data_IF_075133141176
#
_entry.id   IF_075133141176
#
_cell.length_a   1.000
_cell.length_b   1.000
_cell.length_c   1.000
_cell.angle_alpha   90.00
_cell.angle_beta   90.00
_cell.angle_gamma   90.00
#
_symmetry.space_group_name_H-M   'P 1'
#
loop_
_entity.id
_entity.type
_entity.pdbx_description
1 polymer ?
#
# COMPACT_ATOMS: atom_id res chain seq x y z
N UNK A 1 12.84 -54.33 -48.87
CA UNK A 1 13.10 -55.87 -48.46
C UNK A 1 12.44 -55.48 -47.19
N UNK A 2 10.87 -55.95 -46.92
CA UNK A 2 10.85 -57.49 -46.56
C UNK A 2 11.04 -57.89 -44.92
N UNK A 3 9.99 -58.11 -44.41
CA UNK A 3 9.33 -59.38 -43.51
C UNK A 3 10.42 -58.80 -41.96
N UNK A 4 9.57 -59.54 -40.88
CA UNK A 4 8.43 -60.36 -40.72
C UNK A 4 7.73 -60.26 -39.60
N UNK A 5 6.67 -60.59 -39.08
CA UNK A 5 5.72 -60.14 -38.41
C UNK A 5 6.08 -62.21 -37.51
N UNK A 6 5.57 -62.08 -35.87
CA UNK A 6 5.27 -63.09 -35.45
C UNK A 6 4.39 -62.64 -34.12
N UNK A 7 3.73 -63.50 -34.27
CA UNK A 7 2.67 -63.65 -33.02
C UNK A 7 2.93 -65.16 -32.25
N UNK A 8 2.68 -64.86 -30.72
CA UNK A 8 2.01 -65.91 -30.44
C UNK A 8 1.79 -65.47 -29.21
N UNK A 9 0.91 -65.86 -28.57
CA UNK A 9 0.01 -66.97 -28.25
C UNK A 9 0.18 -66.69 -26.48
N UNK A 10 -1.78 -66.54 -26.31
CA UNK A 10 -2.61 -66.96 -25.12
C UNK A 10 -1.93 -67.97 -24.02
N UNK A 11 -2.09 -67.42 -22.60
CA UNK A 11 -2.21 -68.35 -21.33
C UNK A 11 -2.62 -67.62 -20.35
N UNK A 12 -4.01 -68.43 -20.33
CA UNK A 12 -4.96 -67.30 -19.42
C UNK A 12 -4.66 -67.77 -17.60
N UNK A 13 -4.37 -67.29 -17.02
CA UNK A 13 -4.33 -67.84 -15.42
C UNK A 13 -5.68 -67.17 -15.11
N UNK A 14 -6.44 -67.73 -14.54
CA UNK A 14 -7.53 -67.21 -13.44
C UNK A 14 -6.84 -66.61 -11.93
N UNK A 15 -6.64 -65.80 -11.45
CA UNK A 15 -6.36 -65.55 -10.47
C UNK A 15 -7.73 -65.23 -9.72
N UNK A 16 -8.28 -65.46 -8.34
CA UNK A 16 -9.08 -65.24 -7.61
C UNK A 16 -9.50 -63.78 -6.96
N UNK A 17 -10.53 -63.29 -7.03
CA UNK A 17 -10.71 -61.80 -6.08
C UNK A 17 -10.83 -62.18 -4.99
N UNK A 18 -10.29 -61.91 -3.78
CA UNK A 18 -10.33 -61.54 -2.54
C UNK A 18 -10.38 -60.50 -2.43
N UNK A 19 -11.93 -60.11 -1.87
CA UNK A 19 -12.64 -58.77 -1.99
C UNK A 19 -12.06 -58.37 -0.15
N UNK A 20 -10.66 -57.33 0.20
CA UNK A 20 -10.39 -56.42 0.99
C UNK A 20 -11.54 -55.62 1.53
N UNK A 21 -12.10 -55.48 2.17
CA UNK A 21 -12.84 -54.29 2.34
C UNK A 21 -12.27 -53.53 3.64
N UNK A 22 -11.23 -52.44 3.10
CA UNK A 22 -10.36 -51.18 3.89
C UNK A 22 -11.89 -50.22 4.28
N UNK A 23 -12.08 -50.15 5.31
CA UNK A 23 -13.20 -49.33 5.24
C UNK A 23 -11.97 -48.12 6.06
N UNK A 24 -11.54 -47.39 4.99
CA UNK A 24 -11.16 -45.76 5.39
C UNK A 24 -11.91 -45.14 6.26
N UNK A 25 -11.77 -44.87 7.14
CA UNK A 25 -12.12 -44.07 8.59
C UNK A 25 -11.87 -42.38 7.69
N UNK A 26 -12.69 -41.14 6.92
CA UNK A 26 -11.75 -40.19 6.72
C UNK A 26 -12.32 -39.40 7.73
N UNK A 27 -11.35 -39.03 8.45
CA UNK A 27 -11.04 -38.13 9.21
C UNK A 27 -11.33 -36.55 8.38
N UNK A 28 -12.57 -36.27 8.49
CA UNK A 28 -12.85 -34.82 8.50
C UNK A 28 -11.97 -33.74 9.10
N UNK A 29 -10.63 -33.47 8.33
CA UNK A 29 -10.49 -32.42 9.48
C UNK A 29 -11.46 -31.16 9.06
N UNK A 30 -11.63 -31.01 10.51
CA UNK A 30 -12.16 -29.72 10.65
C UNK A 30 -11.39 -28.04 10.58
N UNK A 31 -11.16 -28.10 9.03
CA UNK A 31 -10.44 -26.52 8.99
C UNK A 31 -11.21 -25.42 9.98
N UNK A 32 -10.82 -25.22 10.76
CA UNK A 32 -11.60 -24.15 11.76
C UNK A 32 -10.76 -23.32 10.50
N UNK A 33 -12.12 -22.34 10.12
CA UNK A 33 -11.46 -21.01 9.20
C UNK A 33 -11.17 -19.68 10.31
N UNK A 34 -9.85 -19.94 9.81
CA UNK A 34 -9.09 -18.72 10.59
C UNK A 34 -10.57 -17.13 10.56
N UNK A 35 -10.57 -16.95 11.61
CA UNK A 35 -11.36 -15.58 12.18
C UNK A 35 -10.56 -14.74 10.89
N UNK A 36 -11.41 -14.17 9.95
CA UNK A 36 -10.97 -12.94 9.21
C UNK A 36 -10.34 -11.55 10.33
N UNK A 37 -9.53 -11.37 10.37
CA UNK A 37 -8.82 -10.60 11.34
C UNK A 37 -9.94 -9.47 10.69
N UNK A 38 -9.63 -8.38 11.40
CA UNK A 38 -10.35 -7.11 11.49
C UNK A 38 -9.42 -6.45 11.27
N UNK A 39 -9.65 -5.83 10.02
CA UNK A 39 -8.75 -5.14 9.35
C UNK A 39 -8.81 -3.69 10.54
N UNK A 40 -7.48 -3.29 10.58
CA UNK A 40 -6.95 -1.93 11.50
C UNK A 40 -7.84 -1.14 10.90
N UNK A 41 -8.32 0.04 11.88
CA UNK A 41 -8.66 1.30 11.64
C UNK A 41 -8.47 2.54 12.51
N UNK A 42 -6.94 3.17 11.54
CA UNK A 42 -6.95 4.19 12.83
C UNK A 42 -8.00 5.17 13.29
N UNK A 43 -7.16 5.50 14.47
CA UNK A 43 -8.04 6.37 15.12
C UNK A 43 -7.91 7.85 14.38
N UNK A 44 -9.32 8.37 14.43
CA UNK A 44 -9.34 9.42 13.46
C UNK A 44 -8.59 10.63 13.64
N UNK A 45 -8.14 10.86 15.18
CA UNK A 45 -7.06 12.06 15.73
C UNK A 45 -5.90 11.04 15.99
N UNK A 46 -5.38 10.65 15.16
CA UNK A 46 -3.71 9.96 15.52
C UNK A 46 -2.89 10.90 14.74
N UNK A 47 -2.00 11.33 15.34
CA UNK A 47 -0.45 12.08 14.91
C UNK A 47 0.31 10.61 14.51
N UNK A 48 0.65 11.39 13.11
CA UNK A 48 1.83 10.64 12.34
C UNK A 48 2.79 11.41 11.82
N UNK A 49 3.76 10.79 11.50
CA UNK A 49 5.10 10.75 10.89
C UNK A 49 5.03 10.33 9.61
N UNK A 50 5.62 11.12 8.64
CA UNK A 50 5.86 10.44 7.10
C UNK A 50 7.59 10.28 7.13
N UNK A 51 8.12 9.35 6.99
CA UNK A 51 9.59 9.33 5.98
C UNK A 51 10.12 8.28 5.10
N UNK A 52 9.83 9.09 4.31
CA UNK A 52 9.98 8.87 3.25
C UNK A 52 11.30 8.73 2.03
N UNK A 53 12.30 9.74 2.89
CA UNK A 53 13.37 10.08 2.48
C UNK A 53 14.78 9.47 2.67
N UNK A 54 14.39 8.50 4.04
CA UNK A 54 15.45 6.99 4.46
C UNK A 54 14.72 6.23 4.83
N UNK A 55 15.64 4.92 5.71
CA UNK A 55 14.96 4.31 6.62
C UNK A 55 14.97 4.57 7.61
N UNK A 56 13.92 4.73 8.34
CA UNK A 56 13.76 4.98 9.80
C UNK A 56 14.43 4.77 10.36
N UNK A 57 15.23 5.86 11.12
CA UNK A 57 16.41 5.34 12.14
C UNK A 57 15.09 5.72 13.67
N UNK A 58 15.06 4.58 14.05
CA UNK A 58 14.45 4.51 15.84
C UNK A 58 15.56 5.00 16.73
N UNK A 59 16.02 5.20 16.73
CA UNK A 59 17.05 6.19 17.67
C UNK A 59 17.06 7.46 17.95
N UNK A 60 16.99 8.00 16.03
CA UNK A 60 16.68 9.45 16.16
C UNK A 60 15.57 9.93 17.45
N UNK A 61 15.61 10.15 18.60
CA UNK A 61 14.62 11.08 19.74
C UNK A 61 13.53 11.94 18.43
N UNK A 62 14.18 12.82 17.44
CA UNK A 62 13.45 13.84 16.72
C UNK A 62 12.72 13.08 15.69
N UNK A 63 12.79 11.87 15.10
CA UNK A 63 11.87 10.77 14.15
C UNK A 63 11.00 10.14 15.00
N UNK A 64 11.06 9.35 15.83
CA UNK A 64 10.30 9.33 17.10
C UNK A 64 9.69 10.02 17.89
N UNK A 65 9.35 11.09 17.79
CA UNK A 65 8.73 12.01 18.26
C UNK A 65 8.88 12.39 20.05
N UNK A 66 9.81 11.72 20.56
CA UNK A 66 10.00 11.54 22.25
C UNK A 66 10.97 12.17 22.07
N UNK A 67 11.71 13.26 21.62
CA UNK A 67 12.54 14.27 21.97
C UNK A 67 12.39 15.68 21.69
N UNK A 68 12.98 16.84 20.99
CA UNK A 68 12.73 17.67 20.54
C UNK A 68 12.45 17.83 19.12
N UNK A 69 11.53 18.06 18.41
CA UNK A 69 11.46 18.10 17.02
C UNK A 69 12.23 19.63 15.95
N UNK A 70 13.13 19.44 15.20
CA UNK A 70 14.25 20.76 14.79
C UNK A 70 13.57 20.43 13.23
N UNK A 71 12.99 21.80 12.30
CA UNK A 71 12.92 21.91 11.53
C UNK A 71 13.24 23.62 11.06
N UNK A 72 14.07 23.76 10.29
CA UNK A 72 14.30 24.90 9.62
C UNK A 72 14.96 25.66 10.87
N UNK A 73 15.52 25.26 11.51
CA UNK A 73 15.78 26.11 13.19
C UNK A 73 14.67 25.84 14.22
N UNK A 74 13.60 25.52 14.06
CA UNK A 74 12.71 25.99 15.13
C UNK A 74 12.37 24.46 16.00
N UNK A 75 12.74 24.81 17.06
CA UNK A 75 12.45 23.26 18.32
C UNK A 75 11.28 23.71 18.86
N UNK A 76 10.62 22.09 18.87
CA UNK A 76 9.14 22.22 19.52
C UNK A 76 9.39 21.06 20.36
N UNK A 77 8.22 20.65 21.31
CA UNK A 77 8.39 19.60 22.05
C UNK A 77 8.06 18.32 21.32
N UNK A 78 8.45 17.46 21.31
CA UNK A 78 8.07 16.07 20.47
C UNK A 78 6.48 16.05 20.83
N UNK A 79 5.53 15.45 19.78
CA UNK A 79 4.29 15.33 19.82
C UNK A 79 4.28 14.06 19.82
N UNK A 80 4.76 12.89 19.47
CA UNK A 80 4.70 11.26 20.17
C UNK A 80 3.90 10.92 18.94
N UNK A 81 4.22 10.79 17.48
CA UNK A 81 3.21 10.27 16.30
C UNK A 81 2.96 8.09 16.75
N UNK A 82 1.82 8.32 16.83
CA UNK A 82 1.48 6.77 16.86
C UNK A 82 0.95 6.09 15.51
N UNK A 83 1.54 7.03 14.59
CA UNK A 83 1.40 6.38 12.98
C UNK A 83 2.77 6.82 12.54
N UNK A 84 3.20 5.82 11.82
CA UNK A 84 4.59 5.92 11.34
C UNK A 84 4.34 5.35 9.77
N UNK A 85 4.57 6.40 8.77
CA UNK A 85 4.03 5.87 7.57
C UNK A 85 5.57 5.86 6.66
N UNK A 86 5.87 5.02 6.21
CA UNK A 86 7.23 4.78 5.99
C UNK A 86 7.73 3.95 5.14
N UNK A 87 8.78 4.09 4.25
CA UNK A 87 9.17 3.34 2.41
C UNK A 87 9.18 1.87 2.99
N UNK A 88 8.30 1.46 2.10
CA UNK A 88 8.13 -0.31 2.53
C UNK A 88 9.59 -1.09 2.26
N UNK A 89 10.31 -0.91 1.49
CA UNK A 89 11.67 -1.39 0.98
C UNK A 89 12.66 -1.26 1.73
N UNK A 90 13.09 0.13 2.21
CA UNK A 90 14.21 0.77 2.85
C UNK A 90 13.71 0.15 4.41
N UNK A 91 12.69 0.10 4.86
CA UNK A 91 12.23 -0.37 6.05
C UNK A 91 12.24 -1.86 6.33
N UNK A 92 12.85 -2.48 7.37
CA UNK A 92 13.15 -3.84 7.65
C UNK A 92 11.76 -4.55 8.79
N UNK A 93 11.34 -5.62 9.02
CA UNK A 93 10.71 -6.26 9.87
C UNK A 93 10.60 -6.34 11.09
N UNK A 94 11.97 -5.71 11.76
CA UNK A 94 12.39 -5.07 12.75
C UNK A 94 12.02 -3.78 13.13
N UNK A 95 12.23 -3.04 11.71
CA UNK A 95 11.31 -1.76 12.53
C UNK A 95 10.03 -1.84 12.70
N UNK A 96 9.27 -2.10 11.77
CA UNK A 96 7.93 -2.46 12.20
C UNK A 96 8.00 -3.03 13.64
N UNK A 97 8.70 -4.04 14.12
CA UNK A 97 8.40 -4.90 15.14
C UNK A 97 8.74 -4.34 16.37
N UNK A 98 9.76 -3.08 16.24
CA UNK A 98 9.91 -1.90 17.32
C UNK A 98 8.71 -0.98 17.52
N UNK A 99 8.36 -0.76 16.08
CA UNK A 99 7.21 0.32 16.66
C UNK A 99 5.93 0.00 17.20
N UNK A 100 5.66 -1.32 16.62
CA UNK A 100 4.96 -2.05 17.72
C UNK A 100 5.11 -2.32 19.13
N UNK A 101 6.15 -2.82 19.46
CA UNK A 101 6.67 -2.70 21.00
C UNK A 101 6.90 -1.22 21.75
N UNK A 102 6.83 -0.46 21.12
CA UNK A 102 6.41 1.37 21.38
C UNK A 102 4.80 0.93 21.94
N UNK A 103 4.15 0.55 21.26
CA UNK A 103 2.31 0.56 20.80
C UNK A 103 2.25 1.93 19.86
N UNK A 104 3.03 2.05 18.63
CA UNK A 104 2.90 2.87 17.54
C UNK A 104 2.78 1.79 16.51
N UNK A 105 1.94 2.04 15.69
CA UNK A 105 1.30 1.89 14.17
C UNK A 105 2.36 2.14 12.67
N UNK A 106 2.69 0.84 12.13
CA UNK A 106 3.19 1.05 10.91
C UNK A 106 2.59 1.37 9.53
N UNK A 107 2.58 2.70 8.79
CA UNK A 107 2.12 1.93 7.12
C UNK A 107 3.29 2.17 6.27
N UNK A 108 2.84 1.19 5.56
CA UNK A 108 3.89 0.63 4.55
C UNK A 108 3.57 1.56 3.21
N UNK A 109 4.51 2.37 2.76
CA UNK A 109 4.08 3.18 1.50
C UNK A 109 4.83 2.37 0.73
N UNK A 110 4.11 2.19 -0.35
CA UNK A 110 4.65 1.42 -1.97
C UNK A 110 3.91 2.89 -2.82
N UNK A 111 4.74 2.32 -4.23
CA UNK A 111 3.95 3.24 -5.29
C UNK A 111 3.31 2.11 -5.88
N UNK A 112 1.87 2.49 -6.71
CA UNK A 112 1.23 1.36 -7.18
C UNK A 112 0.50 1.92 -8.79
N UNK A 113 0.83 3.43 -8.86
CA UNK A 113 0.35 3.64 -10.10
C UNK A 113 1.35 3.86 -11.29
N UNK A 114 2.78 3.71 -10.70
CA UNK A 114 3.98 3.86 -10.92
C UNK A 114 5.26 3.45 -10.43
N UNK A 115 6.07 3.21 -11.78
CA UNK A 115 7.52 2.64 -10.58
C UNK A 115 8.49 2.94 -11.10
N UNK A 116 9.76 3.14 -10.39
CA UNK A 116 11.16 3.65 -10.54
C UNK A 116 11.94 2.37 -10.28
N UNK A 117 13.24 2.47 -11.23
CA UNK A 117 14.44 1.72 -10.74
C UNK A 117 15.42 2.12 -9.83
N UNK A 118 14.75 1.94 -8.24
CA UNK A 118 15.25 2.57 -7.29
C UNK A 118 16.16 2.15 -6.57
N UNK A 119 15.41 0.43 -6.67
CA UNK A 119 15.62 -0.23 -5.59
C UNK A 119 16.89 -1.71 -6.02
N UNK A 120 17.50 -2.46 -5.75
CA UNK A 120 18.09 -3.54 -6.06
C UNK A 120 17.17 -4.94 -5.88
N UNK A 121 17.30 -5.84 -6.37
CA UNK A 121 17.08 -7.12 -6.13
C UNK A 121 16.99 -7.82 -4.85
N UNK A 122 18.19 -7.45 -4.27
CA UNK A 122 18.82 -7.80 -2.61
C UNK A 122 17.89 -7.03 -1.23
N UNK A 123 17.90 -5.25 -2.41
CA UNK A 123 16.91 -4.18 -1.05
C UNK A 123 15.15 -5.08 -1.35
N UNK A 124 14.30 -5.50 -2.20
CA UNK A 124 13.52 -6.10 -2.60
C UNK A 124 13.38 -7.30 -1.94
N UNK A 125 14.41 -8.35 -1.65
CA UNK A 125 14.49 -9.67 -1.39
C UNK A 125 13.86 -10.45 -2.33
N UNK A 126 14.30 -10.32 -3.77
CA UNK A 126 13.66 -11.12 -4.52
C UNK A 126 14.65 -11.43 -5.74
N UNK A 127 14.59 -11.97 -6.68
CA UNK A 127 15.48 -12.35 -7.70
C UNK A 127 15.65 -11.51 -9.00
N UNK A 128 14.58 -10.86 -9.19
CA UNK A 128 13.97 -9.84 -10.04
C UNK A 128 13.26 -8.92 -9.61
N UNK A 129 13.20 -7.61 -9.45
CA UNK A 129 13.19 -6.26 -9.21
C UNK A 129 11.64 -6.31 -9.51
N UNK A 130 10.41 -5.94 -8.82
CA UNK A 130 9.25 -5.35 -9.54
C UNK A 130 9.11 -4.28 -10.49
N UNK A 131 10.04 -3.18 -10.87
CA UNK A 131 10.46 -2.94 -12.03
C UNK A 131 10.61 -3.21 -13.08
N UNK A 132 11.91 -4.41 -13.21
CA UNK A 132 12.30 -4.93 -14.08
C UNK A 132 11.32 -6.26 -14.55
N UNK A 133 10.05 -7.02 -13.51
CA UNK A 133 9.07 -7.77 -14.01
C UNK A 133 8.10 -6.79 -14.40
N UNK A 134 7.60 -5.50 -14.21
CA UNK A 134 6.67 -4.52 -15.01
C UNK A 134 7.41 -4.16 -16.42
N UNK A 135 8.54 -3.75 -16.41
CA UNK A 135 9.10 -3.83 -17.84
C UNK A 135 8.88 -4.65 -18.80
N UNK A 136 9.56 -6.17 -18.52
CA UNK A 136 9.76 -7.43 -18.70
C UNK A 136 8.16 -7.92 -19.42
N UNK A 137 7.21 -7.16 -18.49
CA UNK A 137 5.81 -7.82 -19.29
C UNK A 137 5.38 -6.70 -20.22
N UNK A 138 6.04 -5.23 -20.25
CA UNK A 138 5.47 -4.47 -21.08
C UNK A 138 4.24 -3.59 -20.70
N UNK A 139 4.57 -3.43 -19.43
CA UNK A 139 3.62 -2.94 -18.22
C UNK A 139 3.79 -1.78 -18.27
N UNK A 140 5.16 -1.02 -18.29
CA UNK A 140 5.53 0.20 -18.22
C UNK A 140 5.27 1.59 -19.38
N UNK A 141 4.33 1.85 -18.98
CA UNK A 141 4.19 3.34 -19.75
C UNK A 141 5.17 5.03 -19.91
N UNK A 142 4.61 6.07 -20.06
CA UNK A 142 4.99 6.87 -20.19
C UNK A 142 5.86 7.19 -18.92
N UNK A 143 7.30 8.09 -18.89
CA UNK A 143 7.60 8.65 -17.67
C UNK A 143 6.71 9.59 -16.88
N UNK A 144 6.97 9.83 -15.53
CA UNK A 144 6.26 10.90 -15.00
C UNK A 144 7.15 11.92 -14.71
N UNK A 145 6.46 12.81 -15.23
CA UNK A 145 7.05 14.54 -15.14
C UNK A 145 7.71 14.50 -13.52
N UNK A 146 9.16 15.02 -13.19
CA UNK A 146 9.60 15.05 -12.40
C UNK A 146 10.42 14.42 -11.78
N UNK A 147 9.77 12.80 -12.07
CA UNK A 147 10.58 12.10 -11.13
C UNK A 147 10.70 10.93 -12.10
N UNK A 148 11.94 10.28 -11.69
CA UNK A 148 12.72 9.03 -12.44
C UNK A 148 11.78 7.49 -12.36
N UNK A 149 10.73 7.43 -12.75
CA UNK A 149 9.72 7.07 -12.57
C UNK A 149 8.87 6.60 -14.19
N UNK A 150 7.89 5.27 -14.21
CA UNK A 150 6.88 5.30 -15.24
C UNK A 150 6.02 4.77 -14.65
N UNK A 151 5.18 5.41 -15.20
CA UNK A 151 3.39 5.02 -15.19
C UNK A 151 2.96 3.35 -15.33
N UNK A 152 2.24 2.69 -14.74
CA UNK A 152 1.73 1.66 -14.76
C UNK A 152 0.38 0.96 -15.58
N UNK A 153 0.64 0.31 -16.47
CA UNK A 153 -0.66 -0.39 -16.81
C UNK A 153 -1.42 -0.99 -15.85
N UNK A 154 -2.39 -0.30 -15.43
CA UNK A 154 -3.08 -0.60 -13.92
C UNK A 154 -4.28 -1.91 -14.76
N UNK A 155 -4.60 -1.85 -15.86
CA UNK A 155 -5.60 -2.34 -16.59
C UNK A 155 -4.90 -4.21 -16.76
N UNK A 156 -3.30 -4.10 -16.65
CA UNK A 156 -3.03 -5.41 -17.35
C UNK A 156 -2.81 -6.12 -16.10
N UNK A 157 -3.33 -7.50 -16.41
CA UNK A 157 -3.44 -8.46 -15.16
C UNK A 157 -1.78 -8.94 -14.57
N UNK A 158 -1.05 -8.89 -15.23
CA UNK A 158 0.56 -8.89 -14.87
C UNK A 158 0.92 -7.49 -14.25
N UNK A 159 0.45 -6.67 -14.64
CA UNK A 159 0.47 -5.28 -13.32
C UNK A 159 -0.11 -5.21 -12.08
N UNK A 160 -1.19 -5.81 -12.11
CA UNK A 160 -2.04 -6.08 -10.48
C UNK A 160 -1.15 -7.46 -10.53
N UNK A 161 -1.26 -8.52 -10.38
CA UNK A 161 -0.30 -9.33 -10.24
C UNK A 161 0.99 -9.26 -9.45
N UNK A 162 2.17 -8.24 -10.27
CA UNK A 162 3.13 -7.73 -9.69
C UNK A 162 2.82 -6.62 -8.26
N UNK A 163 1.78 -6.06 -8.37
CA UNK A 163 1.67 -4.77 -7.03
C UNK A 163 1.38 -5.95 -6.09
N UNK A 164 0.39 -6.91 -6.34
CA UNK A 164 -0.31 -7.62 -5.27
C UNK A 164 0.88 -8.76 -4.65
N UNK A 165 1.93 -9.13 -5.49
CA UNK A 165 3.21 -10.11 -4.61
C UNK A 165 3.99 -8.90 -3.92
N UNK A 166 4.22 -7.60 -4.25
CA UNK A 166 5.02 -6.22 -3.73
C UNK A 166 4.23 -6.59 -1.84
N UNK A 167 2.99 -5.85 -2.10
CA UNK A 167 2.07 -6.04 -0.90
C UNK A 167 2.09 -7.12 -0.46
N UNK A 168 2.24 -8.28 -0.72
CA UNK A 168 2.46 -9.71 0.21
C UNK A 168 3.86 -9.20 0.98
N UNK A 169 4.86 -9.36 -0.06
CA UNK A 169 5.92 -9.43 0.41
C UNK A 169 7.13 -8.22 1.40
N UNK A 170 6.61 -7.11 0.74
CA UNK A 170 6.50 -5.98 1.64
C UNK A 170 6.59 -4.80 2.79
N UNK A 171 4.61 -5.64 2.60
CA UNK A 171 3.86 -4.63 3.79
C UNK A 171 3.70 -5.98 4.63
N UNK A 172 2.98 -6.83 3.91
CA UNK A 172 2.37 -8.17 4.92
C UNK A 172 3.55 -8.71 5.65
N UNK A 173 4.39 -9.35 4.74
CA UNK A 173 5.48 -10.12 5.24
C UNK A 173 6.13 -9.58 6.43
N UNK A 174 6.16 -8.28 6.16
CA UNK A 174 6.84 -7.41 7.64
C UNK A 174 6.22 -6.88 8.21
N UNK A 175 5.19 -7.30 8.52
CA UNK A 175 4.12 -6.97 9.27
C UNK A 175 3.68 -5.69 9.96
N UNK A 176 3.53 -4.79 8.38
CA UNK A 176 2.46 -3.43 8.91
C UNK A 176 1.22 -3.32 9.02
N UNK A 177 0.44 -2.93 9.54
CA UNK A 177 -0.62 -2.78 9.62
C UNK A 177 -1.73 -1.81 8.63
N UNK A 178 -1.24 -1.62 7.91
CA UNK A 178 -1.88 -1.09 7.14
C UNK A 178 -0.91 -0.28 5.21
N UNK A 179 -1.64 -0.12 4.28
CA UNK A 179 -0.82 0.46 3.09
C UNK A 179 -0.93 1.78 2.64
N UNK A 180 0.14 2.22 2.10
CA UNK A 180 -0.24 3.52 1.24
C UNK A 180 -0.13 3.24 0.20
N UNK A 181 -1.17 3.65 -0.49
CA UNK A 181 -1.23 3.42 -2.18
C UNK A 181 -0.60 4.85 -3.14
N UNK A 182 0.57 4.66 -3.89
CA UNK A 182 0.80 6.41 -4.00
C UNK A 182 0.38 6.28 -5.62
N UNK A 183 -0.45 7.26 -5.99
CA UNK A 183 -0.68 7.06 -7.62
C UNK A 183 -2.10 6.71 -7.42
N UNK A 184 -2.87 6.69 -6.77
CA UNK A 184 -4.34 5.82 -6.99
C UNK A 184 -5.16 7.05 -8.16
N UNK A 185 -4.70 7.35 -8.50
CA UNK A 185 -5.60 9.02 -9.50
C UNK A 185 -4.96 9.27 -10.62
N UNK A 186 -4.84 7.93 -11.37
CA UNK A 186 -3.99 8.13 -12.97
C UNK A 186 -4.68 8.30 -14.16
N UNK A 187 -6.14 7.74 -14.05
CA UNK A 187 -7.15 8.52 -14.64
C UNK A 187 -6.84 9.84 -14.91
N UNK A 188 -7.79 9.87 -16.52
CA UNK A 188 -8.05 10.89 -17.39
C UNK A 188 -6.66 12.36 -17.33
N UNK A 189 -5.57 11.28 -17.17
CA UNK A 189 -4.73 12.37 -17.29
C UNK A 189 -3.98 13.44 -16.25
N UNK A 190 -4.61 13.18 -14.64
CA UNK A 190 -4.25 13.92 -13.55
C UNK A 190 -2.85 13.85 -13.43
N UNK A 191 -2.19 13.17 -13.27
CA UNK A 191 -0.64 13.28 -13.18
C UNK A 191 -0.14 12.68 -14.56
N UNK A 192 -0.77 13.17 -15.80
CA UNK A 192 -0.44 13.45 -16.98
C UNK A 192 -0.62 12.32 -17.66
N UNK A 193 0.05 12.27 -18.83
CA UNK A 193 -0.10 11.16 -20.39
C UNK A 193 0.69 9.92 -19.61
N UNK A 194 -0.10 9.10 -19.32
CA UNK A 194 0.56 7.64 -18.43
C UNK A 194 1.19 6.49 -19.62
N UNK A 195 0.52 6.91 -21.19
CA UNK A 195 0.90 5.98 -22.20
C UNK A 195 -0.27 4.70 -22.55
N UNK A 196 -1.44 4.93 -21.30
CA UNK A 196 -2.31 3.87 -21.63
C UNK A 196 -3.87 4.42 -21.65
N UNK A 197 -4.79 3.64 -22.36
CA UNK A 197 -6.09 4.40 -21.57
C UNK A 197 -6.46 4.02 -20.83
N UNK A 198 -6.93 4.95 -19.47
CA UNK A 198 -7.13 5.12 -18.26
C UNK A 198 -8.37 5.41 -18.06
N UNK A 199 -9.61 5.21 -17.84
CA UNK A 199 -11.02 5.74 -17.20
C UNK A 199 -11.38 5.65 -15.78
N UNK A 200 -11.91 6.76 -15.19
CA UNK A 200 -12.01 6.31 -13.83
C UNK A 200 -13.08 5.18 -13.69
N UNK A 201 -13.47 4.37 -14.36
CA UNK A 201 -13.81 3.30 -14.19
C UNK A 201 -12.91 1.74 -13.77
N UNK A 202 -11.93 2.00 -14.49
CA UNK A 202 -10.26 1.46 -14.77
C UNK A 202 -9.94 2.02 -13.36
N UNK A 203 -9.60 2.61 -12.88
CA UNK A 203 -8.56 3.07 -11.69
C UNK A 203 -9.93 2.49 -10.49
N UNK A 204 -11.17 2.70 -10.44
CA UNK A 204 -11.96 2.22 -9.95
C UNK A 204 -11.71 1.05 -9.77
N UNK A 205 -11.54 0.02 -10.27
CA UNK A 205 -11.44 -1.31 -10.36
C UNK A 205 -10.15 -2.09 -10.07
N UNK A 206 -9.37 -1.59 -10.50
CA UNK A 206 -7.98 -1.44 -9.59
C UNK A 206 -7.61 -1.54 -8.59
N UNK A 207 -7.75 -0.14 -7.72
CA UNK A 207 -8.22 0.32 -6.62
C UNK A 207 -8.75 -0.73 -5.91
N UNK A 208 -10.06 -1.09 -6.04
CA UNK A 208 -10.90 -2.23 -5.37
C UNK A 208 -10.47 -3.37 -5.37
N UNK A 209 -9.54 -3.67 -6.15
CA UNK A 209 -8.77 -5.16 -6.09
C UNK A 209 -7.93 -5.44 -5.47
N UNK A 210 -7.06 -4.35 -5.57
CA UNK A 210 -5.88 -3.95 -4.26
C UNK A 210 -6.66 -3.44 -3.33
N UNK A 211 -7.42 -2.89 -2.55
CA UNK A 211 -8.17 -2.98 -1.49
C UNK A 211 -8.30 -4.34 -0.66
N UNK A 212 -9.36 -4.97 -2.36
CA UNK A 212 -9.83 -6.54 -1.44
C UNK A 212 -8.79 -7.41 -0.91
N UNK A 213 -7.56 -7.17 -1.92
CA UNK A 213 -6.33 -7.75 -1.64
C UNK A 213 -5.90 -7.42 -0.30
N UNK A 214 -5.42 -6.39 0.04
CA UNK A 214 -4.93 -6.17 1.03
C UNK A 214 -5.75 -6.22 2.31
N UNK A 215 -7.56 -6.43 2.66
CA UNK A 215 -8.17 -6.23 3.53
C UNK A 215 -8.07 -8.15 3.63
N UNK A 216 -8.03 -8.80 2.49
CA UNK A 216 -7.42 -10.39 2.69
C UNK A 216 -6.34 -10.64 3.67
N UNK A 217 -5.13 -10.17 3.48
CA UNK A 217 -4.52 -9.97 4.17
C UNK A 217 -4.46 -9.20 5.67
N UNK A 218 -5.33 -9.09 5.80
CA UNK A 218 -5.33 -7.86 7.26
C UNK A 218 -4.97 -6.45 7.47
N UNK A 219 -4.33 -5.91 6.19
CA UNK A 219 -3.69 -4.74 5.91
C UNK A 219 -5.01 -3.74 5.57
N UNK A 220 -4.85 -2.21 6.39
CA UNK A 220 -5.85 -1.17 6.25
C UNK A 220 -5.15 -1.20 4.76
N UNK A 221 -6.00 0.42 3.94
CA UNK A 221 -5.50 0.61 2.89
C UNK A 221 -5.74 1.83 3.48
N UNK A 222 -4.79 2.73 2.83
CA UNK A 222 -4.80 4.33 3.40
C UNK A 222 -4.29 4.80 1.78
N UNK A 223 -5.34 5.18 1.35
CA UNK A 223 -5.39 5.76 0.18
C UNK A 223 -4.73 7.25 -0.24
N UNK A 224 -4.43 7.49 -1.80
CA UNK A 224 -3.62 8.78 -1.84
C UNK A 224 -4.15 9.67 -2.95
N UNK A 225 -4.41 10.72 -2.36
CA UNK A 225 -4.68 12.27 -3.29
C UNK A 225 -5.50 12.22 -3.82
N UNK A 226 -6.92 11.11 -3.44
CA UNK A 226 -7.93 10.81 -4.27
C UNK A 226 -8.75 12.40 -4.43
N UNK A 227 -8.58 13.05 -3.95
CA UNK A 227 -9.01 14.48 -4.01
C UNK A 227 -8.18 15.90 -4.89
N UNK A 228 -7.20 15.59 -5.22
CA UNK A 228 -6.73 15.88 -6.31
C UNK A 228 -7.19 15.90 -7.97
N UNK A 229 -7.65 14.53 -8.19
CA UNK A 229 -8.69 14.62 -9.27
C UNK A 229 -9.32 15.70 -9.14
N UNK A 230 -10.12 16.38 -8.33
CA UNK A 230 -11.13 17.27 -7.95
C UNK A 230 -12.57 16.77 -8.79
N UNK A 231 -12.32 15.24 -8.23
CA UNK A 231 -14.12 14.14 -8.90
C UNK A 231 -14.67 13.88 -7.60
N UNK A 232 -15.43 14.65 -7.02
CA UNK A 232 -16.50 14.22 -6.05
C UNK A 232 -16.65 13.18 -6.27
N UNK A 233 -17.25 12.42 -7.48
CA UNK A 233 -17.40 10.75 -7.75
C UNK A 233 -16.76 10.10 -7.23
N UNK A 234 -15.89 9.90 -8.04
CA UNK A 234 -14.06 9.22 -7.45
C UNK A 234 -14.26 8.74 -5.98
N UNK A 235 -13.99 9.84 -5.56
CA UNK A 235 -13.78 9.98 -3.70
C UNK A 235 -14.77 9.48 -2.92
N UNK A 236 -16.31 9.63 -3.15
CA UNK A 236 -17.03 8.95 -2.89
C UNK A 236 -17.23 8.01 -3.07
N UNK A 237 -16.75 7.42 -4.33
CA UNK A 237 -16.85 6.03 -4.62
C UNK A 237 -15.49 4.78 -3.68
N UNK A 238 -14.92 5.44 -3.56
CA UNK A 238 -13.10 5.07 -2.75
C UNK A 238 -13.19 4.95 -1.38
N UNK A 239 -13.79 6.14 -1.02
CA UNK A 239 -13.66 6.00 0.87
C UNK A 239 -14.44 5.30 1.11
N UNK A 240 -15.61 4.27 1.27
CA UNK A 240 -16.17 2.94 1.87
C UNK A 240 -15.00 1.99 1.72
N UNK A 241 -14.35 2.13 0.61
CA UNK A 241 -13.29 1.23 0.61
C UNK A 241 -12.06 0.99 1.84
N UNK A 242 -11.32 2.51 1.60
CA UNK A 242 -10.22 2.61 2.96
C UNK A 242 -10.56 2.71 4.18
N UNK A 243 -9.31 2.54 4.86
CA UNK A 243 -9.34 3.22 6.32
C UNK A 243 -9.07 4.66 6.53
N UNK A 244 -8.46 5.15 5.79
CA UNK A 244 -7.62 6.51 5.75
C UNK A 244 -7.34 6.96 4.17
N UNK A 245 -6.95 7.76 4.83
CA UNK A 245 -6.53 8.57 3.12
C UNK A 245 -5.29 9.80 3.81
N UNK A 246 -4.56 9.94 2.94
CA UNK A 246 -3.34 10.89 3.21
C UNK A 246 -3.25 11.62 1.41
N UNK A 247 -3.39 13.12 2.31
CA UNK A 247 -3.88 13.91 1.23
C UNK A 247 -2.42 15.21 1.13
N UNK A 248 -1.75 15.65 0.17
CA UNK A 248 -0.85 16.51 -0.03
C UNK A 248 -1.42 17.55 -0.46
N UNK A 249 -1.00 18.88 0.43
CA UNK A 249 -1.18 20.20 -0.05
C UNK A 249 -3.11 20.94 -0.50
N UNK A 250 -3.60 19.51 0.21
CA UNK A 250 -5.36 19.82 0.15
C UNK A 250 -5.55 21.65 0.76
N UNK A 251 -4.98 22.17 1.74
CA UNK A 251 -5.87 23.62 1.45
C UNK A 251 -4.80 24.40 0.48
N UNK A 252 -3.66 24.02 0.41
CA UNK A 252 -3.22 25.04 -0.59
C UNK A 252 -4.18 24.96 -1.93
N UNK A 253 -4.53 23.33 -2.53
CA UNK A 253 -4.98 23.26 -3.76
C UNK A 253 -6.85 23.96 -3.13
N UNK A 254 -7.02 23.61 -2.22
CA UNK A 254 -8.51 23.92 -1.85
C UNK A 254 -9.29 22.47 -2.56
N UNK A 255 -8.77 21.48 -2.40
CA UNK A 255 -9.76 20.37 -2.67
C UNK A 255 -9.89 19.58 -0.85
N UNK A 256 -9.42 19.81 -0.17
CA UNK A 256 -9.90 19.41 1.37
C UNK A 256 -11.51 18.68 1.38
N UNK A 257 -12.15 19.81 0.83
CA UNK A 257 -13.57 19.85 0.64
C UNK A 257 -14.40 18.57 0.31
N UNK A 258 -13.27 17.90 -0.84
CA UNK A 258 -13.68 16.56 -1.48
C UNK A 258 -13.48 15.36 -0.32
N UNK A 259 -12.51 15.27 0.36
CA UNK A 259 -12.53 14.36 1.33
C UNK A 259 -13.67 14.23 2.72
N UNK A 260 -14.85 15.16 2.59
CA UNK A 260 -15.67 14.78 3.24
C UNK A 260 -16.46 13.65 3.30
N UNK A 261 -16.30 12.49 2.76
CA UNK A 261 -16.89 11.37 2.55
C UNK A 261 -15.99 10.74 3.73
N UNK A 262 -14.70 10.58 4.01
CA UNK A 262 -13.86 10.18 5.12
C UNK A 262 -13.84 11.04 6.54
N UNK A 263 -14.20 12.39 6.63
CA UNK A 263 -14.68 12.79 7.49
C UNK A 263 -16.01 12.28 8.32
N UNK A 264 -17.02 12.11 7.34
CA UNK A 264 -18.44 11.60 7.68
C UNK A 264 -18.20 9.81 7.81
N UNK A 265 -18.00 9.57 7.50
CA UNK A 265 -17.23 8.29 7.69
C UNK A 265 -16.28 7.86 9.57
N UNK A 266 -15.41 8.97 10.04
CA UNK A 266 -15.12 8.81 10.91
C UNK A 266 -13.68 7.97 10.58
N UNK A 267 -13.32 8.78 9.53
CA UNK A 267 -12.00 7.63 9.24
C UNK A 267 -10.37 8.59 9.29
N UNK A 268 -9.43 8.58 9.44
CA UNK A 268 -8.65 8.86 9.61
C UNK A 268 -7.91 9.65 8.30
N UNK A 269 -7.51 10.84 8.67
CA UNK A 269 -7.30 11.94 6.89
C UNK A 269 -6.30 12.46 7.88
N UNK A 270 -4.88 12.21 6.92
CA UNK A 270 -3.50 12.80 7.01
C UNK A 270 -3.62 13.86 6.12
N UNK A 271 -3.50 15.19 6.32
CA UNK A 271 -2.65 16.30 5.38
C UNK A 271 -1.11 16.42 5.73
N UNK A 272 -0.58 16.87 4.56
CA UNK A 272 0.85 17.04 4.58
C UNK A 272 0.62 18.41 3.26
N UNK A 273 0.95 19.71 4.43
CA UNK A 273 1.22 20.71 3.70
C UNK A 273 2.50 21.29 3.46
N UNK A 274 3.38 21.91 2.70
CA UNK A 274 4.79 22.36 2.56
C UNK A 274 4.79 23.96 2.33
N UNK A 275 4.07 24.61 1.68
CA UNK A 275 4.14 25.90 1.44
C UNK A 275 3.83 27.00 2.31
N UNK A 276 2.59 26.15 3.03
CA UNK A 276 1.64 27.10 3.71
C UNK A 276 2.34 27.20 4.71
N UNK A 277 2.31 27.96 6.33
CA UNK A 277 2.36 28.18 7.26
C UNK A 277 1.42 27.53 8.09
N UNK A 278 1.75 26.81 9.49
CA UNK A 278 0.70 26.26 10.23
C UNK A 278 -0.69 27.19 10.80
N UNK A 279 -0.78 28.58 10.58
CA UNK A 279 -1.14 29.63 10.61
C UNK A 279 -2.49 29.72 9.91
N UNK A 280 -2.10 29.18 8.67
CA UNK A 280 -3.13 29.18 6.98
C UNK A 280 -3.53 28.18 7.04
N UNK A 281 -3.48 26.82 8.01
CA UNK A 281 -4.20 25.71 7.27
C UNK A 281 -4.66 24.91 8.56
N UNK A 282 -4.04 24.83 9.81
CA UNK A 282 -4.30 24.38 10.96
C UNK A 282 -5.55 24.56 11.49
N UNK A 283 -5.75 25.39 11.56
CA UNK A 283 -7.31 25.92 12.04
C UNK A 283 -8.48 25.12 11.26
N UNK A 284 -8.37 25.05 10.05
CA UNK A 284 -9.07 24.73 9.33
C UNK A 284 -9.23 23.22 9.01
N UNK A 285 -8.37 23.11 9.01
CA UNK A 285 -7.61 20.95 9.16
C UNK A 285 -8.41 20.33 10.89
N UNK A 286 -8.20 21.50 11.84
CA UNK A 286 -8.65 20.63 13.00
C UNK A 286 -10.21 20.52 12.95
N UNK A 287 -10.62 21.93 12.60
CA UNK A 287 -11.82 21.87 12.48
C UNK A 287 -12.83 20.73 11.55
N UNK A 288 -12.03 20.57 10.74
CA UNK A 288 -12.65 19.13 9.63
C UNK A 288 -12.30 17.88 10.00
N UNK A 289 -11.29 17.83 11.12
CA UNK A 289 -11.08 16.36 11.84
C UNK A 289 -9.28 16.13 10.96
N UNK A 290 -9.10 17.11 10.09
CA UNK A 290 -7.95 16.31 9.38
C UNK A 290 -6.49 16.47 10.53
N UNK A 291 -5.60 15.65 10.21
CA UNK A 291 -4.19 15.41 11.18
C UNK A 291 -3.39 16.68 10.16
N UNK A 292 -3.69 17.50 10.01
CA UNK A 292 -2.92 18.44 9.28
C UNK A 292 -1.31 18.34 10.10
N UNK A 293 0.02 18.22 9.22
CA UNK A 293 1.07 18.85 9.40
C UNK A 293 1.86 18.98 8.33
N UNK A 294 2.77 19.97 8.49
CA UNK A 294 4.12 20.82 8.09
C UNK A 294 5.00 19.63 7.85
N UNK A 295 5.27 19.63 6.64
CA UNK A 295 6.32 18.94 6.48
C UNK A 295 7.41 19.81 5.58
N UNK A 296 8.46 18.79 5.66
CA UNK A 296 9.80 19.26 4.75
C UNK A 296 9.77 18.52 3.39
N UNK A 297 9.61 18.89 2.25
CA UNK A 297 9.73 18.23 0.77
C UNK A 297 10.81 17.29 0.72
N UNK A 298 11.78 17.10 1.98
CA UNK A 298 12.66 15.76 1.74
C UNK A 298 12.04 14.81 2.47
N UNK A 299 10.95 15.02 3.32
CA UNK A 299 10.04 13.74 4.01
C UNK A 299 11.20 12.85 4.61
N UNK A 300 12.17 13.76 5.82
CA UNK A 300 12.95 13.17 6.19
C UNK A 300 12.72 13.42 7.72
N UNK A 301 11.89 13.51 8.77
CA UNK A 301 11.13 13.75 9.18
C UNK A 301 10.84 14.94 10.42
N UNK A 302 11.42 15.73 9.06
CA UNK A 302 11.37 17.54 9.58
C UNK A 302 9.58 17.88 9.47
N UNK A 303 8.98 17.87 10.75
CA UNK A 303 7.58 18.30 10.73
C UNK A 303 7.13 18.87 12.15
N UNK A 304 6.00 19.71 11.61
CA UNK A 304 5.19 20.38 12.43
C UNK A 304 3.56 20.28 12.81
N UNK A 305 3.04 19.26 13.40
CA UNK A 305 1.57 18.90 13.58
C UNK A 305 1.04 19.79 14.12
N UNK A 306 -0.03 20.13 13.06
CA UNK A 306 -1.54 21.16 13.63
C UNK A 306 -2.01 20.95 15.49
N UNK A 307 -1.58 19.62 15.64
CA UNK A 307 -2.58 19.03 17.17
C UNK A 307 -1.89 17.78 17.47
#
# INVERSE_FOLDING_TARGET
>A
MVRRVTRLSHTAAVLLLGAFSVVGLAVAGTQTAKAASTVWQPPADTNWMWELGSPLDISNANLMGTGVTSWNGDTAPGDNPALYDIDAIENSASTVATLHSLGDHAICYIEVGSAGNYYTAAQEGISTTYYAQLHAAGDLGKKLSGYPEYFININAASAVSIIESMIQKQCAAKGFDGVETDLDETFGGNEGSTGFTITQADEQKYLSTLASYMHGLGLAWIAKNLDDTGNSSFVNAMAPLAQGIITEQCNQYSTCSLLAPFETGGKWIGNAEYNLTQAQFCAADNAANINGVLFNTALNGGRKPCR
#
